data_IF_148047972666
#
_entry.id   IF_148047972666
#
_cell.length_a   1.000
_cell.length_b   1.000
_cell.length_c   1.000
_cell.angle_alpha   90.00
_cell.angle_beta   90.00
_cell.angle_gamma   90.00
#
_symmetry.space_group_name_H-M   'P 1'
#
loop_
_entity.id
_entity.type
_entity.pdbx_description
1 polymer ?
#
# COMPACT_ATOMS: atom_id res chain seq x y z
N UNK A 1 -8.39 -4.33 26.84
CA UNK A 1 -9.70 -3.18 27.00
C UNK A 1 -10.86 -3.51 26.03
N UNK A 2 -11.44 -3.51 26.10
CA UNK A 2 -12.72 -3.49 25.11
C UNK A 2 -12.62 -2.66 23.98
N UNK A 3 -13.03 -3.08 22.67
CA UNK A 3 -13.30 -2.07 21.45
C UNK A 3 -14.55 -0.76 21.89
N UNK A 4 -15.45 -1.15 22.67
CA UNK A 4 -16.53 -0.27 23.23
C UNK A 4 -15.54 0.69 24.44
N UNK A 5 -14.81 0.27 24.92
CA UNK A 5 -14.04 1.84 26.20
C UNK A 5 -12.77 2.19 25.42
N UNK A 6 -12.63 2.18 24.25
CA UNK A 6 -11.51 3.06 23.03
C UNK A 6 -12.30 4.59 22.56
N UNK A 7 -11.62 5.16 23.29
CA UNK A 7 -12.74 7.19 23.73
C UNK A 7 -12.31 7.57 22.16
N UNK A 8 -11.18 7.48 21.52
CA UNK A 8 -11.02 7.82 20.28
C UNK A 8 -11.81 7.30 18.83
N UNK A 9 -11.94 6.26 19.05
CA UNK A 9 -13.38 6.66 18.15
C UNK A 9 -14.21 5.81 17.76
N UNK A 10 -15.31 6.10 17.26
CA UNK A 10 -16.70 6.07 17.07
C UNK A 10 -16.64 4.57 16.72
N UNK A 11 -18.02 3.96 17.49
CA UNK A 11 -18.27 2.47 16.95
C UNK A 11 -19.43 2.53 15.62
N UNK A 12 -19.41 2.22 14.13
CA UNK A 12 -20.15 2.84 13.46
C UNK A 12 -21.38 1.61 13.26
N UNK A 13 -20.70 -0.09 13.87
CA UNK A 13 -21.58 -0.79 13.25
C UNK A 13 -20.49 -2.02 14.29
N UNK A 14 -21.50 -3.05 15.06
CA UNK A 14 -21.13 -4.14 15.71
C UNK A 14 -21.95 -5.26 15.09
N UNK A 15 -20.93 -6.32 14.96
CA UNK A 15 -22.14 -7.58 14.27
C UNK A 15 -21.25 -8.71 14.38
N UNK A 16 -22.04 -9.38 15.28
CA UNK A 16 -21.69 -11.22 15.60
C UNK A 16 -21.86 -11.83 14.18
N UNK A 17 -20.74 -12.51 13.75
CA UNK A 17 -20.74 -13.23 12.60
C UNK A 17 -20.09 -14.81 13.21
N UNK A 18 -21.67 -15.76 13.26
CA UNK A 18 -21.54 -17.30 14.07
C UNK A 18 -20.62 -18.64 13.12
N UNK A 19 -20.63 -17.87 11.82
CA UNK A 19 -20.02 -18.71 10.71
C UNK A 19 -19.22 -18.36 10.76
N UNK A 20 -18.13 -17.85 11.31
CA UNK A 20 -16.65 -17.72 11.40
C UNK A 20 -16.30 -17.72 12.65
N UNK A 21 -16.84 -17.68 13.41
CA UNK A 21 -16.86 -17.33 15.24
C UNK A 21 -16.17 -16.06 15.67
N UNK A 22 -17.02 -14.99 15.02
CA UNK A 22 -16.08 -13.71 14.83
C UNK A 22 -17.29 -12.48 15.48
N UNK A 23 -16.76 -11.75 16.06
CA UNK A 23 -17.17 -10.10 16.45
C UNK A 23 -16.87 -9.18 15.77
N UNK A 24 -17.39 -9.19 14.47
CA UNK A 24 -16.68 -7.36 13.96
C UNK A 24 -17.51 -6.16 14.17
N UNK A 25 -16.54 -5.57 14.24
CA UNK A 25 -16.21 -3.74 14.58
C UNK A 25 -16.05 -2.93 13.35
N UNK A 26 -17.29 -2.00 13.28
CA UNK A 26 -16.96 -1.10 12.23
C UNK A 26 -16.38 0.28 12.88
N UNK A 27 -15.19 0.95 12.48
CA UNK A 27 -15.06 1.78 13.46
C UNK A 27 -14.37 2.81 12.74
N UNK A 28 -14.58 4.17 13.01
CA UNK A 28 -14.18 6.07 12.21
C UNK A 28 -13.46 6.07 13.71
N UNK A 29 -12.04 6.79 13.03
CA UNK A 29 -11.16 7.51 14.12
C UNK A 29 -11.66 9.17 14.15
N UNK A 30 -11.77 9.76 15.80
CA UNK A 30 -12.44 10.92 15.19
C UNK A 30 -12.13 11.82 15.22
N UNK A 31 -10.80 12.11 15.45
CA UNK A 31 -10.13 13.47 15.05
C UNK A 31 -9.13 13.07 13.24
N UNK A 32 -8.94 11.58 12.41
CA UNK A 32 -8.84 11.71 11.11
C UNK A 32 -9.95 11.31 10.37
N UNK A 33 -10.53 10.62 10.78
CA UNK A 33 -11.50 9.99 9.64
C UNK A 33 -11.09 8.64 9.30
N UNK A 34 -10.02 8.57 9.80
CA UNK A 34 -9.32 6.93 9.21
C UNK A 34 -10.73 5.68 9.27
N UNK A 35 -10.76 5.09 8.79
CA UNK A 35 -11.69 3.52 9.00
C UNK A 35 -11.08 2.97 9.42
N UNK A 36 -11.50 2.09 10.53
CA UNK A 36 -10.83 0.58 10.88
C UNK A 36 -11.70 -0.31 11.29
N UNK A 37 -12.11 -1.64 10.58
CA UNK A 37 -12.80 -3.00 10.56
C UNK A 37 -11.85 -4.00 11.24
N UNK A 38 -12.14 -4.23 12.63
CA UNK A 38 -11.98 -5.28 13.36
C UNK A 38 -12.63 -6.60 13.21
N UNK A 39 -12.15 -7.38 12.64
CA UNK A 39 -12.52 -9.03 13.01
C UNK A 39 -11.83 -9.52 14.13
N UNK A 40 -12.68 -9.32 15.48
CA UNK A 40 -12.04 -10.34 16.52
C UNK A 40 -12.70 -11.96 16.92
N UNK A 41 -11.60 -12.78 16.44
CA UNK A 41 -11.98 -14.06 16.73
C UNK A 41 -10.54 -14.61 17.34
N UNK A 42 -10.79 -16.17 17.82
CA UNK A 42 -9.33 -17.37 18.27
C UNK A 42 -8.54 -17.22 17.03
N UNK A 43 -8.28 -16.96 16.06
CA UNK A 43 -7.03 -17.36 14.76
C UNK A 43 -5.96 -16.58 15.48
N UNK A 44 -4.81 -17.48 15.54
CA UNK A 44 -3.64 -17.36 16.06
C UNK A 44 -2.61 -16.34 14.66
N UNK A 45 -3.25 -16.57 13.33
CA UNK A 45 -2.80 -16.11 12.36
C UNK A 45 -3.07 -14.56 12.32
N UNK A 46 -2.89 -13.48 13.06
CA UNK A 46 -3.26 -11.85 12.62
C UNK A 46 -2.62 -11.15 11.46
N UNK A 47 -3.85 -10.95 10.72
CA UNK A 47 -3.80 -10.15 9.40
C UNK A 47 -3.83 -8.43 9.64
N UNK A 48 -2.97 -7.66 9.61
CA UNK A 48 -3.24 -6.28 9.48
C UNK A 48 -3.05 -5.96 7.83
N UNK A 49 -3.81 -4.81 7.87
CA UNK A 49 -4.09 -4.53 6.35
C UNK A 49 -4.15 -3.11 6.26
N UNK A 50 -3.52 -1.68 5.60
CA UNK A 50 -3.54 -0.88 5.19
C UNK A 50 -3.60 -0.43 3.92
N UNK A 51 -4.90 0.59 3.49
CA UNK A 51 -5.07 0.38 2.05
C UNK A 51 -5.69 2.13 2.00
N UNK A 52 -5.19 2.52 0.76
CA UNK A 52 -5.60 4.02 0.15
C UNK A 52 -6.82 3.88 -0.88
N UNK A 53 -7.75 4.32 -1.22
CA UNK A 53 -8.37 4.50 -2.21
C UNK A 53 -7.37 5.58 -3.15
N UNK A 54 -6.67 5.06 -4.13
CA UNK A 54 -5.66 5.60 -5.13
C UNK A 54 -5.87 5.45 -6.78
N UNK A 55 -7.56 6.36 -6.81
CA UNK A 55 -8.00 6.28 -8.39
C UNK A 55 -6.45 6.99 -9.04
N UNK A 56 -6.78 6.37 -10.52
CA UNK A 56 -5.90 6.85 -11.42
C UNK A 56 -6.28 8.14 -12.15
N UNK A 57 -5.94 8.93 -12.72
CA UNK A 57 -5.95 10.06 -13.47
C UNK A 57 -5.17 9.80 -14.91
N UNK A 58 -4.01 8.54 -15.29
CA UNK A 58 -3.70 8.60 -16.23
C UNK A 58 -3.29 7.29 -16.75
N UNK A 59 -2.53 7.01 -17.23
CA UNK A 59 -1.57 5.30 -17.43
C UNK A 59 0.06 5.80 -17.05
N UNK A 60 0.30 6.91 -16.18
CA UNK A 60 1.59 6.58 -15.63
C UNK A 60 1.98 5.99 -14.87
N UNK A 61 1.20 5.09 -14.09
CA UNK A 61 1.35 4.00 -12.97
C UNK A 61 2.13 4.56 -11.89
N UNK A 62 1.53 6.15 -11.79
CA UNK A 62 2.04 6.60 -10.43
C UNK A 62 1.72 5.92 -9.05
N UNK A 63 0.34 5.02 -8.97
CA UNK A 63 -0.15 4.18 -7.33
C UNK A 63 1.04 3.17 -7.39
N UNK A 64 1.48 2.78 -8.48
CA UNK A 64 1.87 1.26 -8.52
C UNK A 64 3.58 1.45 -8.25
N UNK A 65 4.32 2.86 -8.88
CA UNK A 65 5.47 3.60 -8.54
C UNK A 65 5.53 3.87 -6.82
N UNK A 66 4.48 4.64 -6.77
CA UNK A 66 4.65 4.43 -4.78
C UNK A 66 4.22 3.76 -4.06
N UNK A 67 3.70 2.33 -4.27
CA UNK A 67 3.60 0.97 -3.75
C UNK A 67 5.12 0.52 -3.56
N UNK A 68 5.69 0.22 -4.51
CA UNK A 68 7.58 -0.05 -4.04
C UNK A 68 7.91 0.97 -3.53
N UNK A 69 8.12 2.39 -3.99
CA UNK A 69 8.44 3.16 -3.27
C UNK A 69 8.24 3.86 -1.85
N UNK A 70 7.79 3.71 -0.99
CA UNK A 70 7.10 3.26 0.52
C UNK A 70 8.06 2.61 1.13
N UNK A 71 8.06 1.43 0.13
CA UNK A 71 9.05 0.48 0.93
C UNK A 71 10.11 0.07 0.90
N UNK A 72 10.85 1.42 0.69
CA UNK A 72 11.95 1.62 0.16
C UNK A 72 12.57 1.85 1.51
N UNK A 73 12.65 2.29 2.34
CA UNK A 73 12.76 3.03 3.57
C UNK A 73 12.17 4.33 3.88
N UNK A 74 11.66 4.52 5.24
CA UNK A 74 11.00 5.47 5.92
C UNK A 74 11.73 6.47 7.61
N UNK A 75 10.42 7.26 7.51
CA UNK A 75 11.55 7.97 8.84
C UNK A 75 12.03 7.33 10.11
N UNK A 76 11.12 5.81 10.42
CA UNK A 76 11.66 5.21 11.67
C UNK A 76 13.29 3.87 11.23
N UNK A 77 12.49 3.47 10.09
CA UNK A 77 13.05 2.33 9.37
C UNK A 77 13.76 3.36 8.27
N UNK A 78 14.97 3.71 8.24
CA UNK A 78 15.82 4.64 7.55
C UNK A 78 16.73 3.25 6.29
N UNK A 79 16.55 2.26 6.05
CA UNK A 79 17.70 1.06 5.92
C UNK A 79 16.73 0.95 4.26
N UNK A 80 17.55 0.79 3.41
CA UNK A 80 17.85 0.94 1.82
C UNK A 80 16.45 0.05 1.43
N UNK A 81 15.96 -1.04 1.93
CA UNK A 81 14.83 -1.86 1.63
C UNK A 81 14.72 -2.86 2.80
N UNK A 82 13.66 -2.19 3.90
CA UNK A 82 13.02 -2.82 4.65
C UNK A 82 12.49 -3.95 4.19
N UNK A 83 11.88 -4.26 3.46
CA UNK A 83 10.92 -5.15 2.87
C UNK A 83 11.45 -6.29 2.72
N UNK A 84 12.76 -6.47 2.03
CA UNK A 84 13.49 -7.41 1.77
C UNK A 84 14.18 -8.20 3.37
N UNK A 85 14.47 -7.11 3.42
CA UNK A 85 14.58 -7.53 5.38
C UNK A 85 13.50 -7.87 6.49
N UNK A 86 12.67 -8.02 5.58
CA UNK A 86 11.60 -8.27 6.98
C UNK A 86 11.01 -9.89 5.62
N UNK A 87 11.22 -9.94 4.62
CA UNK A 87 10.74 -11.12 4.12
C UNK A 87 12.07 -12.14 4.45
N UNK A 88 12.81 -11.96 4.61
CA UNK A 88 14.22 -12.68 5.18
C UNK A 88 14.31 -13.00 6.43
N UNK A 89 14.07 -11.92 7.66
CA UNK A 89 14.62 -11.97 9.02
C UNK A 89 12.76 -12.10 10.20
N UNK A 90 11.55 -12.17 9.28
CA UNK A 90 10.32 -11.84 10.11
C UNK A 90 10.13 -13.19 9.86
N UNK A 91 8.85 -13.79 11.19
CA UNK A 91 7.91 -14.52 11.15
C UNK A 91 6.51 -14.41 10.85
N UNK A 92 6.68 -13.47 9.64
CA UNK A 92 5.60 -13.32 8.98
C UNK A 92 5.32 -14.76 8.39
N UNK A 93 3.47 -15.06 7.99
CA UNK A 93 2.83 -15.78 7.28
C UNK A 93 2.27 -15.39 5.97
N UNK A 94 2.17 -14.06 6.05
CA UNK A 94 1.94 -13.13 4.28
C UNK A 94 2.77 -11.53 4.62
N UNK A 95 3.62 -11.47 3.35
CA UNK A 95 3.93 -9.83 3.56
C UNK A 95 3.88 -9.78 1.95
N UNK A 96 3.03 -8.94 1.33
CA UNK A 96 2.95 -8.48 0.39
C UNK A 96 2.53 -6.47 0.59
N UNK A 97 2.57 -6.25 -0.84
CA UNK A 97 2.03 -5.19 -1.29
C UNK A 97 1.29 -5.34 -2.98
N UNK A 98 0.52 -4.42 -2.54
CA UNK A 98 -0.85 -4.43 -4.22
C UNK A 98 -1.27 -3.53 -4.31
N UNK A 99 -1.13 -3.14 -5.75
CA UNK A 99 -1.84 -1.96 -6.38
C UNK A 99 -3.16 -2.30 -7.75
N UNK A 100 -4.47 -1.88 -6.95
CA UNK A 100 -5.37 -2.09 -7.97
C UNK A 100 -5.79 -1.05 -8.54
N UNK A 101 -7.07 -1.16 -9.87
CA UNK A 101 -7.30 0.18 -10.21
C UNK A 101 -8.04 0.87 -9.50
N UNK A 102 -8.07 1.25 -8.21
CA UNK A 102 -8.96 2.02 -7.59
C UNK A 102 -8.39 2.42 -6.19
N UNK A 103 -7.18 1.12 -5.41
CA UNK A 103 -6.65 1.43 -4.47
C UNK A 103 -5.41 0.91 -4.10
N UNK A 104 -4.81 0.99 -3.56
CA UNK A 104 -3.58 0.26 -3.22
C UNK A 104 -3.48 -0.44 -1.78
N UNK A 105 -2.70 -1.49 -1.67
CA UNK A 105 -3.07 -1.69 -0.22
C UNK A 105 -1.79 -2.93 0.28
N UNK A 106 -1.35 -3.13 1.50
CA UNK A 106 -0.50 -2.78 2.36
C UNK A 106 -0.61 -4.46 3.34
N UNK A 107 -0.57 -5.46 2.96
CA UNK A 107 -1.22 -6.46 4.07
C UNK A 107 0.25 -6.93 4.41
N UNK A 108 0.14 -7.30 5.79
CA UNK A 108 1.21 -8.51 6.27
C UNK A 108 0.25 -9.14 7.46
N UNK A 109 0.86 -10.56 7.55
CA UNK A 109 0.16 -11.54 8.65
C UNK A 109 1.27 -12.24 9.40
N UNK A 110 1.21 -12.69 10.91
CA UNK A 110 1.84 -13.22 12.12
C UNK A 110 1.72 -14.12 13.21
N UNK A 111 1.94 -15.25 12.80
CA UNK A 111 1.32 -15.99 14.19
C UNK A 111 1.94 -15.51 15.23
N UNK A 112 3.21 -14.55 15.28
CA UNK A 112 3.43 -14.29 16.29
C UNK A 112 3.65 -12.69 16.92
N UNK A 113 3.11 -12.45 18.08
CA UNK A 113 2.09 -11.12 18.61
C UNK A 113 3.22 -9.83 18.58
N UNK A 114 4.58 -10.37 18.63
CA UNK A 114 5.75 -9.50 18.50
C UNK A 114 6.19 -9.10 17.24
N UNK A 115 6.17 -10.22 16.58
CA UNK A 115 6.84 -10.00 14.56
C UNK A 115 5.50 -9.24 14.04
N UNK A 116 4.03 -9.77 14.52
CA UNK A 116 3.28 -9.10 13.94
C UNK A 116 2.93 -7.33 14.44
N UNK A 117 3.20 -7.25 15.83
CA UNK A 117 3.19 -5.68 15.77
C UNK A 117 4.57 -4.84 15.22
N UNK A 118 5.93 -5.78 15.00
CA UNK A 118 6.75 -4.69 14.07
C UNK A 118 6.77 -4.79 12.64
N UNK A 119 5.78 -5.90 12.38
CA UNK A 119 5.49 -5.67 10.38
C UNK A 119 4.35 -4.76 10.59
N UNK A 120 3.50 -4.51 11.32
CA UNK A 120 2.65 -3.40 11.28
C UNK A 120 3.33 -2.21 11.32
N UNK A 121 3.88 -1.92 12.69
CA UNK A 121 4.73 -0.89 12.84
C UNK A 121 5.46 -0.23 11.45
N UNK A 122 6.40 -0.96 10.74
CA UNK A 122 7.33 -0.93 9.90
C UNK A 122 6.42 -0.40 8.17
N UNK A 123 4.68 -1.09 8.13
CA UNK A 123 4.43 -0.73 7.24
C UNK A 123 3.49 0.62 7.77
N UNK A 124 3.25 1.25 8.73
CA UNK A 124 2.63 2.08 8.97
C UNK A 124 3.51 3.38 9.00
N UNK A 125 4.78 2.95 8.96
CA UNK A 125 5.87 3.72 9.04
C UNK A 125 5.94 4.09 7.54
N UNK A 126 5.99 3.35 6.72
CA UNK A 126 6.76 2.95 5.40
C UNK A 126 5.73 3.95 4.55
N UNK A 127 4.27 3.69 4.73
CA UNK A 127 2.94 4.36 4.00
C UNK A 127 2.83 5.99 4.47
N UNK A 128 2.97 6.58 5.80
CA UNK A 128 3.14 7.56 6.13
C UNK A 128 4.28 8.28 6.53
N UNK A 129 5.48 7.84 6.65
CA UNK A 129 6.63 8.61 6.48
C UNK A 129 7.44 8.10 5.35
N UNK A 130 7.29 7.93 4.13
CA UNK A 130 8.69 7.68 3.31
C UNK A 130 9.39 7.94 3.29
N UNK A 131 11.02 7.71 2.92
CA UNK A 131 11.78 8.73 2.56
C UNK A 131 12.06 9.25 1.32
N UNK A 132 11.38 8.89 0.47
CA UNK A 132 10.44 9.35 -0.89
C UNK A 132 10.50 11.05 -0.95
N UNK A 133 10.51 11.76 0.01
CA UNK A 133 10.95 13.53 0.11
C UNK A 133 12.10 13.66 0.24
N UNK A 134 13.16 13.08 0.87
CA UNK A 134 14.42 13.25 1.42
C UNK A 134 15.02 12.69 0.08
N UNK A 135 14.87 11.62 -0.91
CA UNK A 135 15.44 10.80 -1.73
C UNK A 135 14.80 10.60 -3.10
N UNK A 136 15.09 11.66 -3.79
CA UNK A 136 14.79 11.25 -5.15
C UNK A 136 15.27 10.08 -5.90
N UNK A 137 16.30 9.72 -5.76
CA UNK A 137 16.68 8.11 -6.21
C UNK A 137 16.02 6.51 -6.13
N UNK A 138 15.04 7.12 -4.91
CA UNK A 138 13.92 5.83 -5.05
C UNK A 138 12.95 5.94 -6.01
N UNK A 139 12.67 6.99 -6.10
CA UNK A 139 11.45 7.23 -7.55
C UNK A 139 12.52 6.88 -8.42
N UNK A 140 13.61 7.05 -9.19
CA UNK A 140 14.34 6.94 -10.32
C UNK A 140 14.09 5.31 -10.02
N UNK A 141 14.64 5.02 -9.02
CA UNK A 141 15.06 3.30 -9.42
C UNK A 141 13.74 2.44 -9.45
N UNK A 142 12.87 3.39 -9.11
CA UNK A 142 11.43 2.20 -8.72
C UNK A 142 10.55 2.32 -9.71
N UNK A 143 10.62 3.93 -10.28
CA UNK A 143 9.79 4.47 -11.28
C UNK A 143 10.58 4.19 -12.66
N UNK A 144 11.02 5.19 -13.33
CA UNK A 144 11.95 5.53 -13.90
C UNK A 144 12.79 6.57 -14.24
N UNK A 145 13.94 6.18 -15.16
CA UNK A 145 15.21 7.09 -15.19
C UNK A 145 15.80 6.66 -16.61
N UNK A 146 16.74 7.62 -17.38
CA UNK A 146 17.15 7.53 -18.58
C UNK A 146 18.57 6.34 -17.90
N UNK A 147 19.08 5.96 -18.75
CA UNK A 147 20.48 5.06 -18.92
C UNK A 147 21.25 4.82 -19.75
N UNK A 148 22.36 4.83 -20.05
CA UNK A 148 23.41 4.34 -20.82
C UNK A 148 23.75 3.29 -20.37
N UNK A 149 23.85 2.37 -21.67
CA UNK A 149 24.04 0.69 -21.63
C UNK A 149 25.55 1.07 -22.46
N UNK A 150 27.18 0.52 -21.58
CA UNK A 150 27.99 0.36 -21.65
C UNK A 150 28.75 1.46 -22.83
N UNK A 151 29.10 0.93 -24.12
CA UNK A 151 29.51 2.35 -24.67
C UNK A 151 28.54 2.96 -25.67
N UNK A 152 27.28 2.18 -25.71
CA UNK A 152 26.07 2.21 -26.76
C UNK A 152 25.83 4.19 -26.69
N UNK A 153 25.72 5.09 -27.69
CA UNK A 153 25.35 6.50 -27.53
C UNK A 153 23.81 6.40 -27.10
N UNK A 154 22.90 5.53 -27.36
CA UNK A 154 21.45 5.55 -26.79
C UNK A 154 21.17 4.97 -25.68
N UNK A 155 20.31 6.62 -25.15
CA UNK A 155 20.10 6.83 -23.78
C UNK A 155 18.36 5.27 -23.90
N UNK A 156 18.14 4.41 -23.09
CA UNK A 156 17.37 3.82 -22.88
C UNK A 156 16.55 4.05 -21.49
N UNK A 157 15.45 3.70 -21.74
CA UNK A 157 14.63 4.01 -20.40
C UNK A 157 14.80 2.79 -19.48
N UNK A 158 14.89 2.92 -18.07
CA UNK A 158 14.88 1.65 -16.80
C UNK A 158 14.42 2.29 -16.03
N UNK A 159 13.75 1.22 -15.03
CA UNK A 159 13.40 1.46 -14.01
C UNK A 159 12.50 -0.32 -13.63
N UNK A 160 12.11 -0.25 -12.08
CA UNK A 160 11.67 -1.43 -11.69
C UNK A 160 10.18 -1.48 -12.11
N UNK A 161 9.29 -0.56 -11.84
CA UNK A 161 7.88 -1.13 -12.53
C UNK A 161 8.33 -0.51 -14.08
N UNK A 162 9.01 0.64 -14.59
CA UNK A 162 8.84 0.07 -15.88
C UNK A 162 9.54 -0.56 -16.79
N UNK A 163 10.27 -1.63 -16.29
CA UNK A 163 10.46 -2.66 -16.70
C UNK A 163 9.69 -4.24 -16.18
N UNK A 164 9.06 -3.95 -15.28
CA UNK A 164 7.69 -5.13 -15.16
C UNK A 164 7.02 -4.82 -16.09
N UNK A 165 6.28 -3.51 -16.11
CA UNK A 165 5.16 -3.39 -16.94
C UNK A 165 5.49 -3.48 -18.44
N UNK A 166 6.69 -3.16 -18.67
CA UNK A 166 7.21 -3.22 -20.20
C UNK A 166 7.24 -4.90 -20.34
N UNK A 167 7.80 -5.65 -19.57
CA UNK A 167 7.53 -7.40 -19.53
C UNK A 167 5.76 -8.17 -19.84
N UNK A 168 4.99 -6.84 -18.56
CA UNK A 168 3.15 -7.47 -18.60
C UNK A 168 2.97 -7.17 -19.83
N UNK A 169 3.18 -6.11 -20.52
CA UNK A 169 2.77 -5.36 -22.22
C UNK A 169 2.82 -6.40 -23.30
N UNK A 170 4.20 -7.58 -23.02
CA UNK A 170 4.55 -8.14 -23.98
C UNK A 170 3.36 -9.52 -23.94
N UNK A 171 2.74 -9.86 -23.08
CA UNK A 171 1.21 -10.37 -23.41
C UNK A 171 0.09 -9.64 -24.06
N UNK A 172 -0.45 -10.75 -25.14
CA UNK A 172 -1.58 -10.55 -25.78
C UNK A 172 -2.89 -10.52 -24.92
N UNK A 173 -3.25 -11.04 -24.09
CA UNK A 173 -4.01 -11.29 -23.03
C UNK A 173 -4.15 -9.80 -22.06
N UNK A 174 -3.19 -9.38 -21.46
CA UNK A 174 -3.06 -7.94 -21.10
C UNK A 174 -3.44 -6.88 -22.14
N UNK A 175 -2.78 -6.90 -23.23
CA UNK A 175 -2.98 -5.97 -24.43
C UNK A 175 -4.34 -5.78 -24.01
N UNK A 176 -5.09 -6.80 -24.88
CA UNK A 176 -6.33 -7.26 -24.54
C UNK A 176 -7.49 -6.29 -23.35
N UNK A 177 -7.50 -7.42 -22.01
CA UNK A 177 -7.97 -6.26 -21.10
C UNK A 177 -8.07 -5.27 -20.93
N UNK A 178 -6.51 -4.57 -21.35
CA UNK A 178 -6.39 -3.17 -21.22
C UNK A 178 -7.55 -2.52 -22.32
N UNK A 179 -7.60 -2.92 -23.70
CA UNK A 179 -8.17 -2.22 -24.49
C UNK A 179 -9.90 -2.41 -24.19
N UNK A 180 -10.37 -3.71 -23.48
CA UNK A 180 -11.65 -3.97 -23.28
C UNK A 180 -11.72 -2.69 -22.28
N UNK A 181 -11.37 -2.84 -21.18
CA UNK A 181 -11.19 -1.85 -19.55
C UNK A 181 -11.45 -0.47 -20.42
N UNK A 182 -10.71 -0.05 -21.37
CA UNK A 182 -11.00 1.53 -21.83
C UNK A 182 -11.87 1.85 -22.42
N UNK A 183 -12.74 0.74 -23.67
CA UNK A 183 -13.35 0.85 -24.07
C UNK A 183 -15.43 0.76 -23.41
N UNK A 184 -15.43 -0.74 -22.12
CA UNK A 184 -16.50 -0.41 -21.35
C UNK A 184 -16.64 0.28 -20.74
N UNK A 185 -15.33 0.95 -20.00
CA UNK A 185 -15.80 2.22 -18.78
C UNK A 185 -14.60 3.23 -19.50
N UNK A 186 -15.02 3.76 -20.54
CA UNK A 186 -14.29 4.90 -21.06
C UNK A 186 -14.67 5.95 -19.84
N UNK A 187 -15.71 6.76 -19.57
CA UNK A 187 -15.80 7.74 -18.55
C UNK A 187 -15.14 7.59 -16.63
N UNK A 188 -14.66 6.61 -17.10
CA UNK A 188 -14.05 6.13 -15.54
C UNK A 188 -12.85 5.82 -15.05
N UNK A 189 -11.86 5.98 -13.94
CA UNK A 189 -10.58 5.84 -13.84
C UNK A 189 -10.39 4.18 -14.17
N UNK A 190 -11.11 3.55 -14.22
CA UNK A 190 -10.78 2.00 -14.87
C UNK A 190 -10.82 2.22 -16.36
N UNK A 191 -10.44 3.09 -17.42
CA UNK A 191 -10.12 3.20 -18.49
C UNK A 191 -8.37 3.45 -18.52
N UNK A 192 -7.87 3.35 -17.30
CA UNK A 192 -6.31 3.72 -16.96
C UNK A 192 -5.85 2.37 -16.80
N UNK A 193 -4.76 2.44 -16.98
CA UNK A 193 -3.24 1.61 -16.73
C UNK A 193 -3.19 1.67 -15.11
N UNK A 194 -3.53 1.05 -14.22
CA UNK A 194 -3.57 1.60 -12.79
C UNK A 194 -1.60 1.51 -12.40
N UNK A 195 -1.59 -0.17 -13.23
CA UNK A 195 0.44 -0.41 -12.96
C UNK A 195 0.92 0.39 -14.04
N UNK A 196 0.63 1.10 -14.99
CA UNK A 196 1.52 2.33 -15.80
C UNK A 196 1.31 1.60 -17.21
N UNK A 197 1.56 2.32 -18.29
CA UNK A 197 1.82 2.17 -19.69
C UNK A 197 3.24 2.60 -19.69
N UNK A 198 3.96 1.33 -20.58
CA UNK A 198 5.43 1.86 -20.38
C UNK A 198 5.63 2.89 -21.49
N UNK A 199 4.62 3.23 -22.30
CA UNK A 199 4.78 4.28 -22.73
C UNK A 199 4.78 5.21 -22.65
N UNK A 200 3.58 5.93 -21.61
CA UNK A 200 3.11 6.71 -20.18
C UNK A 200 4.16 7.11 -18.90
N UNK A 201 4.35 5.78 -18.84
CA UNK A 201 5.31 5.80 -17.06
C UNK A 201 6.56 7.22 -17.27
N UNK A 202 7.45 7.31 -18.26
CA UNK A 202 7.76 8.41 -18.70
C UNK A 202 7.36 9.94 -18.67
N UNK A 203 6.33 10.07 -18.71
CA UNK A 203 5.70 11.38 -18.25
C UNK A 203 5.57 11.60 -16.54
N UNK A 204 5.73 10.70 -15.78
CA UNK A 204 5.58 10.93 -14.90
C UNK A 204 6.90 11.83 -14.39
N UNK A 205 6.87 13.00 -13.84
CA UNK A 205 7.35 13.83 -12.98
C UNK A 205 7.87 13.35 -11.31
N UNK A 206 8.73 13.57 -11.21
CA UNK A 206 8.98 13.65 -9.13
C UNK A 206 7.88 14.48 -8.49
N UNK A 207 7.74 15.71 -9.16
CA UNK A 207 6.48 16.66 -8.34
C UNK A 207 5.47 16.03 -8.28
N UNK A 208 5.20 14.94 -9.52
CA UNK A 208 3.47 14.85 -9.77
C UNK A 208 3.45 13.20 -9.21
N UNK A 209 4.62 13.07 -9.05
CA UNK A 209 4.61 11.55 -7.65
C UNK A 209 4.26 11.64 -6.08
N UNK A 210 5.53 13.04 -5.93
CA UNK A 210 5.27 13.50 -4.36
C UNK A 210 3.88 14.19 -4.26
N UNK A 211 3.08 14.67 -4.83
CA UNK A 211 1.51 15.29 -5.17
C UNK A 211 0.53 13.99 -4.58
N UNK A 212 1.11 12.79 -5.62
CA UNK A 212 -0.08 11.85 -5.39
C UNK A 212 0.09 11.46 -4.18
N UNK A 213 1.51 11.04 -3.51
CA UNK A 213 1.46 10.79 -2.09
C UNK A 213 0.41 11.49 -1.40
N UNK A 214 0.98 12.75 -1.10
CA UNK A 214 0.29 13.84 0.09
C UNK A 214 -1.30 14.00 -0.27
N UNK A 215 -1.79 13.21 -1.55
CA UNK A 215 -2.94 13.46 -1.59
C UNK A 215 -3.95 12.36 -1.13
N UNK A 216 -3.58 11.02 -1.11
CA UNK A 216 -4.24 9.75 -0.95
C UNK A 216 -3.50 9.05 -0.40
N UNK A 217 -2.33 9.41 0.78
CA UNK A 217 -1.56 8.33 1.67
C UNK A 217 -1.77 9.47 3.05
N UNK A 218 -3.27 9.40 3.08
CA UNK A 218 -3.20 10.29 4.32
C UNK A 218 -4.18 9.79 5.14
N UNK A 219 -4.10 9.96 6.62
CA UNK A 219 -5.44 8.97 7.80
C UNK A 219 -6.39 9.47 7.38
N UNK A 220 -7.20 10.19 6.88
CA UNK A 220 -8.52 10.88 6.16
C UNK A 220 -8.97 9.87 5.13
N UNK A 221 -8.16 9.11 4.03
CA UNK A 221 -7.94 8.30 3.39
C UNK A 221 -8.05 6.60 3.48
N UNK A 222 -7.49 6.55 4.79
CA UNK A 222 -6.98 4.69 5.32
C UNK A 222 -7.86 4.06 5.25
N UNK A 223 -7.88 3.00 5.17
CA UNK A 223 -8.93 1.61 5.58
C UNK A 223 -7.61 0.79 6.31
N UNK A 224 -8.27 0.72 7.20
CA UNK A 224 -7.18 -0.40 8.26
C UNK A 224 -8.14 -1.25 8.26
N UNK A 225 -7.80 -3.12 8.43
CA UNK A 225 -8.52 -3.80 9.01
C UNK A 225 -7.60 -4.71 9.90
N UNK A 226 -7.73 -5.51 10.66
CA UNK A 226 -7.20 -6.05 11.83
C UNK A 226 -8.12 -7.59 11.88
N UNK A 227 -7.88 -8.46 11.40
CA UNK A 227 -8.43 -10.02 11.76
C UNK A 227 -7.47 -11.01 12.87
N UNK A 228 -8.36 -11.79 13.72
CA UNK A 228 -6.97 -12.80 14.61
C UNK A 228 -7.57 -12.41 15.86
N UNK A 229 -7.00 -12.90 16.92
CA UNK A 229 -6.63 -12.53 17.90
C UNK A 229 -5.79 -11.83 18.62
N UNK A 230 -5.81 -10.67 17.85
CA UNK A 230 -5.43 -8.99 18.03
C UNK A 230 -4.99 -8.88 19.44
N UNK A 231 -3.90 -8.48 19.87
CA UNK A 231 -3.84 -7.69 21.21
C UNK A 231 -4.04 -6.09 20.80
N UNK A 232 -5.82 -5.61 21.02
CA UNK A 232 -6.31 -4.23 20.45
C UNK A 232 -6.08 -3.06 20.85
N UNK A 233 -5.34 -3.54 22.56
CA UNK A 233 -4.91 -2.34 23.40
C UNK A 233 -3.35 -1.85 22.77
N UNK A 234 -2.45 -3.07 22.71
CA UNK A 234 -1.38 -2.76 21.83
C UNK A 234 -1.61 -2.19 20.66
N UNK A 235 -2.24 -3.06 19.90
CA UNK A 235 -1.83 -2.39 18.03
C UNK A 235 -2.58 -1.28 18.19
N UNK A 236 -4.18 -1.09 18.31
CA UNK A 236 -4.64 0.50 18.31
C UNK A 236 -4.06 1.54 19.42
N UNK A 237 -3.13 0.96 20.41
CA UNK A 237 -2.40 2.22 20.45
C UNK A 237 -1.29 2.57 20.02
N UNK A 238 -0.82 2.08 19.20
CA UNK A 238 0.98 2.31 18.39
C UNK A 238 0.01 2.93 17.10
N UNK A 239 -1.20 2.82 16.72
CA UNK A 239 -2.09 2.93 15.37
C UNK A 239 -2.47 4.68 15.70
N UNK A 240 -3.14 5.00 16.93
CA UNK A 240 -3.26 6.19 16.93
C UNK A 240 -2.19 6.93 18.27
N UNK A 241 -1.71 6.67 19.07
CA UNK A 241 -0.26 7.42 19.36
C UNK A 241 0.51 7.87 18.45
N UNK A 242 0.95 7.35 17.32
CA UNK A 242 2.08 7.43 16.32
C UNK A 242 1.70 8.11 14.59
N UNK A 243 0.42 7.53 14.13
CA UNK A 243 0.04 7.66 12.77
C UNK A 243 -1.33 8.29 12.66
N UNK A 244 -1.81 8.14 13.41
CA UNK A 244 -3.59 8.85 13.90
C UNK A 244 -3.50 10.56 14.32
#
# INVERSE_FOLDING_TARGET
MRVEDLSTYEIIEKRQIPDINSVTYLCRHKKTGARVALVSNDDENKVFYIGFRTTPKDSTGVAHILEHSVLCGSKEFPVKDPFVELVKGSLNTFLNAMTYPDKTVYPVASCNDKDFQNLMHVYLDAVFYPNIYKNESIFRQEGWHYELEGDEEELKVNGVVYNEMRGAFADADELEENAMMRALYPDTPYRFVSGGDPEHIPELTYEKFLDYHRRFYSPSNAYIYLDGDVDIDAVLGIIDGEYL
#
